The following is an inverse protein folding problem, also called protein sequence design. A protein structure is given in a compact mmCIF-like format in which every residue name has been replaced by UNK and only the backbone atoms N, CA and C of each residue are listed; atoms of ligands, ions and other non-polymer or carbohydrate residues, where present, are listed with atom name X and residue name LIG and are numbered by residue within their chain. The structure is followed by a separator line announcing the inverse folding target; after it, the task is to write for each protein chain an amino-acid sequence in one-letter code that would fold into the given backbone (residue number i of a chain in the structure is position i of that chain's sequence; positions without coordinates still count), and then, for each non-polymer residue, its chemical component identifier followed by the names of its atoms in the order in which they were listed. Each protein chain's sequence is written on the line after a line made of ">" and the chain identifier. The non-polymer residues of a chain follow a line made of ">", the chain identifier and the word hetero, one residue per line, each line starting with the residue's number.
data_IF_642792604231
#
_entry.id   IF_642792604231
#
_cell.length_a   1.000
_cell.length_b   1.000
_cell.length_c   1.000
_cell.angle_alpha   90.00
_cell.angle_beta   90.00
_cell.angle_gamma   90.00
#
_symmetry.space_group_name_H-M   'P 1'
#
loop_
_entity.id
_entity.type
_entity.pdbx_description
1 polymer ?
#
# COMPACT_ATOMS: atom_id res chain seq x y z
N UNK A 1 17.97 -2.56 -20.71
CA UNK A 1 16.92 -2.05 -21.03
C UNK A 1 16.09 -2.70 -20.56
N UNK A 2 15.64 -4.16 -20.95
CA UNK A 2 14.35 -4.96 -20.66
C UNK A 2 14.71 -4.91 -19.47
N UNK A 3 15.57 -5.28 -18.62
CA UNK A 3 15.31 -5.56 -17.29
C UNK A 3 15.14 -4.33 -16.17
N UNK A 4 14.78 -3.18 -17.14
CA UNK A 4 14.53 -1.99 -16.21
C UNK A 4 12.95 -1.63 -17.02
N UNK A 5 12.52 -1.90 -18.08
CA UNK A 5 11.67 -1.89 -18.57
C UNK A 5 10.61 -3.08 -17.83
N UNK A 6 11.08 -4.05 -17.22
CA UNK A 6 10.11 -5.34 -17.16
C UNK A 6 10.23 -4.11 -15.19
N UNK A 7 10.81 -3.88 -14.60
CA UNK A 7 10.82 -3.61 -13.43
C UNK A 7 9.77 -2.21 -13.60
N UNK A 8 10.01 -1.56 -14.36
CA UNK A 8 8.96 -0.12 -14.67
C UNK A 8 7.21 -0.91 -14.80
N UNK A 9 7.57 -2.01 -15.87
CA UNK A 9 6.30 -2.59 -15.44
C UNK A 9 5.19 -3.13 -14.67
N UNK A 10 6.00 -4.14 -14.14
CA UNK A 10 5.51 -4.84 -13.17
C UNK A 10 5.48 -3.75 -11.74
N UNK A 11 6.39 -2.95 -11.22
CA UNK A 11 5.65 -2.18 -10.38
C UNK A 11 4.55 -1.39 -10.54
N UNK A 12 4.12 -0.80 -11.47
CA UNK A 12 3.31 -0.04 -12.30
C UNK A 12 2.06 -0.90 -12.14
N UNK A 13 2.01 -1.80 -12.82
CA UNK A 13 1.08 -3.18 -12.69
C UNK A 13 0.39 -2.97 -11.25
N UNK A 14 1.29 -3.20 -10.29
CA UNK A 14 1.01 -3.80 -8.78
C UNK A 14 0.79 -2.45 -8.18
N UNK A 15 1.15 -1.22 -8.24
CA UNK A 15 0.23 -0.21 -7.82
C UNK A 15 -0.56 0.39 -8.42
N UNK A 16 -1.60 -0.24 -9.50
CA UNK A 16 -2.34 0.49 -9.96
C UNK A 16 -3.32 -0.58 -9.28
N UNK A 17 -2.76 -1.81 -9.48
CA UNK A 17 -4.19 -3.00 -8.63
C UNK A 17 -4.14 -3.10 -7.25
N UNK A 18 -3.06 -2.10 -6.81
CA UNK A 18 -3.01 -1.68 -4.84
C UNK A 18 -4.49 -0.47 -4.98
N UNK A 19 -3.85 0.62 -6.09
CA UNK A 19 -5.23 1.38 -6.10
C UNK A 19 -6.31 1.01 -6.09
N UNK A 20 -7.05 -0.04 -7.11
CA UNK A 20 -8.12 -0.04 -7.48
C UNK A 20 -8.45 -1.27 -6.36
N UNK A 21 -8.17 -1.63 -5.89
CA UNK A 21 -8.58 -2.73 -4.63
C UNK A 21 -8.60 -1.56 -3.61
N UNK A 22 -7.91 -0.96 -2.92
CA UNK A 22 -8.22 0.63 -2.22
C UNK A 22 -9.50 1.09 -2.43
N UNK A 23 -9.63 1.59 -3.67
CA UNK A 23 -11.03 2.51 -3.71
C UNK A 23 -12.45 1.78 -3.79
N UNK A 24 -11.85 -0.01 -4.02
CA UNK A 24 -13.15 -0.63 -3.64
C UNK A 24 -13.47 -0.82 -2.17
N UNK A 25 -11.96 -1.23 -1.49
CA UNK A 25 -12.11 -1.48 -0.07
C UNK A 25 -12.82 -0.34 0.91
N UNK A 26 -12.69 0.87 0.43
CA UNK A 26 -12.80 1.98 0.72
C UNK A 26 -14.01 2.57 0.44
N UNK A 27 -14.84 2.29 -0.75
CA UNK A 27 -16.41 2.90 -0.80
C UNK A 27 -17.22 1.51 0.12
N UNK A 28 -16.44 0.10 -0.02
CA UNK A 28 -17.07 -0.74 0.59
C UNK A 28 -17.50 -0.54 2.14
N UNK A 29 -16.15 -0.35 2.86
CA UNK A 29 -16.09 0.52 4.18
C UNK A 29 -17.24 1.39 4.50
N UNK A 30 -17.46 2.54 4.00
CA UNK A 30 -18.20 3.85 3.91
C UNK A 30 -19.65 3.07 3.79
N UNK A 31 -20.19 2.27 2.70
CA UNK A 31 -21.34 1.66 2.87
C UNK A 31 -21.71 1.25 3.70
N UNK A 32 -21.00 0.50 4.14
CA UNK A 32 -21.31 -0.39 5.47
C UNK A 32 -21.39 0.53 7.01
N UNK A 33 -21.07 1.60 6.74
CA UNK A 33 -20.73 2.28 7.69
C UNK A 33 -22.17 3.62 8.07
N UNK A 34 -22.96 3.11 9.27
CA UNK A 34 -23.94 3.79 10.11
C UNK A 34 -23.84 5.52 9.94
N UNK A 35 -22.81 5.50 9.93
CA UNK A 35 -21.83 7.29 9.90
C UNK A 35 -21.91 7.88 8.89
N UNK A 36 -22.11 6.71 7.41
CA UNK A 36 -21.98 7.54 6.03
C UNK A 36 -22.85 7.23 5.29
N UNK A 37 -24.19 7.04 6.25
CA UNK A 37 -25.78 7.02 5.25
C UNK A 37 -25.93 8.44 5.41
N UNK A 38 -26.40 8.67 4.23
CA UNK A 38 -27.60 10.02 4.07
C UNK A 38 -26.94 10.37 2.55
N UNK A 39 -27.60 11.06 1.89
CA UNK A 39 -27.33 11.85 0.79
C UNK A 39 -26.22 13.17 0.87
N UNK A 40 -26.69 13.76 2.02
CA UNK A 40 -25.56 14.50 2.37
C UNK A 40 -24.42 14.71 3.69
N UNK A 41 -23.91 13.74 3.51
CA UNK A 41 -22.86 13.38 4.45
C UNK A 41 -21.73 13.76 3.54
N UNK A 42 -21.04 14.29 4.59
CA UNK A 42 -19.65 14.52 3.80
C UNK A 42 -18.86 13.85 4.09
N UNK A 43 -19.19 12.48 4.49
CA UNK A 43 -18.09 11.22 3.70
C UNK A 43 -17.96 11.05 2.51
N UNK A 44 -19.42 11.74 1.73
CA UNK A 44 -19.26 11.61 0.34
C UNK A 44 -19.02 12.58 -0.77
N UNK A 45 -18.34 13.77 0.25
CA UNK A 45 -17.56 14.73 -0.35
C UNK A 45 -16.33 14.60 -1.10
N UNK A 46 -15.76 13.36 -0.29
CA UNK A 46 -14.13 12.62 -0.61
C UNK A 46 -14.21 11.33 -0.96
N UNK A 47 -13.64 11.40 -2.22
CA UNK A 47 -13.30 10.38 -2.87
C UNK A 47 -12.84 9.19 -2.10
N UNK A 48 -12.57 7.48 -1.89
CA UNK A 48 -13.12 6.69 -3.20
C UNK A 48 -14.95 6.72 -2.99
N UNK A 49 -15.75 6.48 -3.44
CA UNK A 49 -17.09 5.95 -3.43
C UNK A 49 -17.79 4.79 -4.55
N UNK A 50 -18.68 4.18 -4.06
CA UNK A 50 -19.23 3.37 -5.28
C UNK A 50 -20.67 3.82 -5.52
N UNK A 51 -20.71 4.13 -7.06
CA UNK A 51 -21.98 4.51 -7.74
C UNK A 51 -22.24 3.38 -9.10
N UNK A 52 -23.76 3.82 -8.86
CA UNK A 52 -24.30 3.37 -10.11
C UNK A 52 -23.56 3.47 -11.50
N UNK A 53 -23.92 2.47 -12.65
CA UNK A 53 -23.40 2.78 -13.69
C UNK A 53 -24.38 4.23 -14.71
N UNK A 54 -23.65 4.53 -15.31
CA UNK A 54 -24.66 5.48 -16.33
C UNK A 54 -25.68 4.91 -16.67
N UNK A 55 -26.85 5.46 -16.64
CA UNK A 55 -28.56 5.25 -16.71
C UNK A 55 -29.32 4.02 -15.95
N UNK A 56 -28.64 3.78 -14.95
CA UNK A 56 -28.70 2.99 -13.84
C UNK A 56 -29.48 3.11 -12.75
N UNK A 57 -30.53 2.41 -11.89
CA UNK A 57 -31.02 3.01 -10.82
C UNK A 57 -29.94 3.23 -9.77
N UNK A 58 -29.77 4.30 -8.59
CA UNK A 58 -28.77 4.83 -8.06
C UNK A 58 -28.72 4.27 -7.01
N UNK A 59 -27.84 4.28 -6.11
CA UNK A 59 -27.10 3.12 -4.79
C UNK A 59 -28.63 4.07 -3.71
N UNK A 60 -29.20 3.40 -3.12
CA UNK A 60 -30.23 3.72 -2.26
C UNK A 60 -28.89 3.97 -0.80
N UNK A 61 -28.82 5.31 -0.73
CA UNK A 61 -27.79 5.11 0.56
C UNK A 61 -28.32 5.87 2.19
N UNK A 62 -29.72 5.36 1.96
CA UNK A 62 -30.85 6.03 3.17
C UNK A 62 -30.75 5.28 4.22
N UNK A 63 -29.60 3.80 3.79
CA UNK A 63 -29.40 2.44 4.97
C UNK A 63 -28.14 2.09 4.76
N UNK A 64 -27.29 1.70 5.44
CA UNK A 64 -25.66 0.78 5.82
C UNK A 64 -26.24 -0.78 4.79
N UNK A 65 -25.43 -0.96 3.77
CA UNK A 65 -25.60 -2.16 2.96
C UNK A 65 -25.04 -3.63 3.46
N UNK A 66 -26.35 -4.28 3.70
CA UNK A 66 -25.46 -5.76 4.30
C UNK A 66 -24.47 -6.54 3.59
N UNK A 67 -23.26 -6.71 4.21
CA UNK A 67 -21.83 -7.15 3.75
C UNK A 67 -22.59 -8.87 4.07
N UNK A 68 -22.31 -10.13 3.38
CA UNK A 68 -21.71 -11.22 3.57
C UNK A 68 -20.32 -10.94 3.56
N UNK A 69 -19.55 -11.22 4.91
CA UNK A 69 -18.27 -11.82 5.36
C UNK A 69 -17.88 -13.02 5.05
N UNK A 70 -16.40 -13.22 4.45
CA UNK A 70 -15.80 -14.27 3.95
C UNK A 70 -16.16 -15.56 4.65
N UNK A 71 -15.75 -16.75 4.48
CA UNK A 71 -15.44 -17.70 5.37
C UNK A 71 -14.45 -17.78 6.23
N UNK A 72 -12.98 -17.18 5.47
CA UNK A 72 -12.13 -17.12 6.57
C UNK A 72 -12.72 -16.07 7.32
N UNK A 73 -13.08 -14.73 6.92
CA UNK A 73 -13.66 -14.13 8.70
C UNK A 73 -14.27 -14.61 9.42
N UNK A 74 -15.23 -15.56 9.24
CA UNK A 74 -16.08 -16.51 10.15
C UNK A 74 -15.30 -17.18 11.09
N UNK A 75 -14.16 -18.00 10.24
CA UNK A 75 -13.43 -18.91 10.96
C UNK A 75 -12.00 -17.74 11.77
N UNK A 76 -11.75 -16.86 11.75
CA UNK A 76 -10.94 -15.86 12.45
C UNK A 76 -11.95 -15.38 13.37
N UNK A 77 -12.86 -14.81 13.73
CA UNK A 77 -13.72 -14.55 14.08
C UNK A 77 -14.17 -15.73 15.20
N UNK A 78 -14.74 -16.69 14.66
CA UNK A 78 -14.20 -17.86 16.02
C UNK A 78 -13.49 -18.19 16.22
N UNK A 79 -12.12 -18.22 16.01
CA UNK A 79 -10.73 -18.41 16.85
C UNK A 79 -10.61 -17.19 18.10
N UNK A 80 -11.20 -15.73 17.76
CA UNK A 80 -10.58 -14.92 18.57
C UNK A 80 -11.55 -14.67 19.68
N UNK A 81 -12.73 -14.86 19.06
CA UNK A 81 -14.40 -14.85 19.85
C UNK A 81 -14.47 -16.14 20.68
N UNK A 82 -14.45 -17.43 20.65
CA UNK A 82 -14.13 -18.69 21.12
C UNK A 82 -15.67 -19.24 21.50
N UNK A 83 -15.94 -20.18 22.17
CA UNK A 83 -17.48 -20.90 22.02
C UNK A 83 -18.46 -20.27 22.60
N UNK A 84 -18.00 -19.32 23.00
CA UNK A 84 -19.69 -18.63 23.98
C UNK A 84 -18.85 -17.12 23.72
N UNK A 85 -19.33 -16.20 23.03
CA UNK A 85 -18.96 -14.86 23.16
C UNK A 85 -19.70 -13.93 23.76
N UNK A 86 -19.57 -12.86 24.49
CA UNK A 86 -20.68 -11.77 24.94
C UNK A 86 -21.30 -11.36 23.52
N UNK A 87 -22.94 -11.10 23.87
CA UNK A 87 -24.23 -10.86 23.25
C UNK A 87 -24.11 -9.42 23.75
N UNK A 88 -24.77 -8.34 22.56
CA UNK A 88 -24.93 -7.35 23.08
C UNK A 88 -26.95 -7.69 23.16
N UNK A 89 -27.67 -6.31 23.28
CA UNK A 89 -28.64 -5.98 24.03
C UNK A 89 -29.48 -6.96 22.73
N UNK A 90 -29.47 -6.34 21.41
CA UNK A 90 -29.97 -6.94 20.30
C UNK A 90 -29.49 -8.02 20.00
N UNK A 91 -28.84 -9.14 20.97
CA UNK A 91 -28.62 -10.84 20.53
C UNK A 91 -27.18 -10.64 19.20
N UNK A 92 -26.61 -9.61 18.77
CA UNK A 92 -25.40 -9.16 18.12
C UNK A 92 -24.77 -9.95 18.99
N UNK A 93 -22.85 -9.94 18.21
CA UNK A 93 -21.74 -10.55 18.96
C UNK A 93 -20.73 -8.99 18.43
N UNK A 94 -20.21 -8.24 19.09
CA UNK A 94 -19.41 -7.37 18.82
C UNK A 94 -17.86 -8.00 18.33
N UNK A 95 -17.41 -7.63 17.24
CA UNK A 95 -16.09 -8.73 16.98
C UNK A 95 -14.82 -7.31 17.82
N UNK A 96 -14.25 -7.77 18.32
CA UNK A 96 -13.02 -7.03 18.27
C UNK A 96 -11.76 -6.41 17.69
N UNK A 97 -12.83 -5.82 16.77
CA UNK A 97 -11.56 -5.21 15.96
C UNK A 97 -11.09 -4.48 16.60
N UNK A 98 -9.46 -3.50 15.56
CA UNK A 98 -9.00 -2.41 16.40
C UNK A 98 -9.75 -1.21 16.43
N UNK A 99 -9.95 -0.33 17.28
CA UNK A 99 -10.40 0.95 17.52
C UNK A 99 -10.70 1.54 16.39
N UNK A 100 -11.40 2.48 15.67
CA UNK A 100 -11.10 3.32 14.67
C UNK A 100 -12.14 4.58 15.37
N UNK A 101 -11.45 5.75 14.54
CA UNK A 101 -12.45 6.71 15.14
C UNK A 101 -13.18 6.84 14.01
N UNK A 102 -14.65 7.67 14.33
CA UNK A 102 -15.74 8.16 13.31
C UNK A 102 -15.16 8.50 11.68
N UNK A 103 -13.86 9.13 12.09
CA UNK A 103 -13.34 9.66 10.70
C UNK A 103 -12.39 8.95 10.08
N UNK A 104 -12.05 7.83 10.88
CA UNK A 104 -10.51 7.01 10.03
C UNK A 104 -10.75 5.82 9.24
N UNK A 105 -10.04 5.44 8.58
CA UNK A 105 -10.20 4.13 7.60
C UNK A 105 -9.31 3.18 8.19
N UNK A 106 -10.01 1.99 8.48
CA UNK A 106 -9.06 0.43 8.66
C UNK A 106 -8.79 0.39 7.35
N UNK A 107 -9.40 0.67 5.30
CA UNK A 107 -9.00 -0.12 4.82
C UNK A 107 -7.50 0.82 4.31
N UNK A 108 -7.39 2.27 4.95
CA UNK A 108 -6.01 2.59 4.17
C UNK A 108 -4.70 2.51 4.58
N UNK A 109 -4.80 2.20 5.82
CA UNK A 109 -3.29 1.73 6.89
C UNK A 109 -2.90 0.50 6.07
N UNK A 110 -4.14 -0.18 6.53
CA UNK A 110 -3.68 -1.99 5.85
C UNK A 110 -3.44 -2.22 4.37
N UNK A 111 -3.92 -1.48 3.19
CA UNK A 111 -3.58 -1.36 1.94
C UNK A 111 -2.34 -0.89 1.60
N UNK A 112 -2.00 0.66 2.29
CA UNK A 112 -0.88 1.48 1.70
C UNK A 112 0.14 0.75 2.58
N UNK A 113 0.30 -0.02 3.90
CA UNK A 113 1.26 -1.18 4.35
C UNK A 113 1.87 -1.68 3.77
N UNK A 114 1.04 -2.87 2.81
CA UNK A 114 0.90 -3.92 1.93
C UNK A 114 1.75 -3.20 1.02
N UNK A 115 1.38 -1.91 0.15
CA UNK A 115 1.66 -1.06 -1.14
C UNK A 115 3.59 -0.79 -0.90
N UNK A 116 3.22 -0.25 0.03
CA UNK A 116 4.70 0.13 0.55
C UNK A 116 5.95 -1.13 0.37
N UNK A 117 5.51 -1.63 1.23
CA UNK A 117 6.46 -3.12 1.08
C UNK A 117 6.62 -3.98 -0.24
N UNK A 118 5.40 -3.70 -1.06
CA UNK A 118 5.37 -4.69 -2.12
C UNK A 118 6.19 -3.89 -3.25
N UNK A 119 6.15 -2.76 -3.29
CA UNK A 119 6.70 -1.94 -3.79
C UNK A 119 8.56 -1.63 -3.74
N UNK A 120 8.83 -1.59 -2.29
CA UNK A 120 10.10 -1.94 -1.85
C UNK A 120 10.60 -3.32 -2.31
N UNK A 121 10.35 -4.28 -2.54
CA UNK A 121 10.53 -5.66 -2.57
C UNK A 121 10.85 -5.86 -3.82
N UNK A 122 10.19 -5.27 -5.14
CA UNK A 122 10.41 -5.13 -6.42
C UNK A 122 11.49 -4.12 -7.23
N UNK A 123 11.34 -2.98 -5.80
CA UNK A 123 12.43 -2.59 -6.50
C UNK A 123 13.99 -2.74 -6.22
N UNK A 124 13.90 -4.02 -4.88
CA UNK A 124 15.02 -4.61 -4.29
C UNK A 124 15.32 -5.53 -5.22
N UNK A 125 14.26 -6.34 -5.54
CA UNK A 125 14.31 -7.66 -6.73
C UNK A 125 15.17 -7.20 -7.74
N UNK A 126 15.07 -5.96 -8.82
CA UNK A 126 15.37 -5.49 -9.69
C UNK A 126 16.77 -4.47 -9.69
N UNK A 127 17.25 -3.99 -8.24
CA UNK A 127 18.44 -3.57 -8.08
C UNK A 127 19.63 -4.68 -7.70
N UNK A 128 19.35 -5.62 -7.36
CA UNK A 128 19.71 -6.95 -6.54
C UNK A 128 20.79 -7.45 -8.57
N UNK A 129 19.79 -7.26 -9.78
CA UNK A 129 20.88 -7.39 -10.98
C UNK A 129 21.93 -6.66 -11.16
N UNK A 130 22.12 -5.87 -10.24
CA UNK A 130 23.40 -5.73 -10.59
C UNK A 130 24.26 -4.84 -9.48
N UNK A 131 23.65 -5.35 -8.36
CA UNK A 131 24.40 -5.04 -6.83
C UNK A 131 24.17 -3.49 -6.78
N UNK A 132 22.87 -3.04 -6.91
CA UNK A 132 22.46 -1.74 -6.49
C UNK A 132 22.40 -1.49 -4.80
N UNK A 133 21.81 0.10 -4.98
CA UNK A 133 21.73 0.23 -3.14
C UNK A 133 20.48 0.03 -2.87
N UNK A 134 20.17 -1.04 -2.53
CA UNK A 134 19.16 -1.33 -1.79
C UNK A 134 18.82 -1.82 -0.29
N UNK A 135 19.93 -0.91 0.55
CA UNK A 135 20.13 -1.02 1.66
C UNK A 135 21.38 -0.38 2.32
N UNK A 136 21.37 -0.26 3.81
CA UNK A 136 22.27 0.77 4.23
C UNK A 136 23.78 -0.08 3.63
N UNK A 137 24.08 -1.45 3.79
CA UNK A 137 25.62 -1.50 3.20
C UNK A 137 25.56 -1.25 1.88
N UNK A 138 24.58 -1.76 0.84
CA UNK A 138 24.95 -1.46 0.03
C UNK A 138 25.22 0.07 -0.80
N UNK A 139 24.20 1.01 0.44
CA UNK A 139 24.50 2.37 0.19
C UNK A 139 25.90 3.01 0.10
N UNK A 140 26.30 2.50 1.15
CA UNK A 140 28.10 2.75 1.62
C UNK A 140 28.53 2.32 0.29
N UNK A 141 28.48 1.07 -0.28
CA UNK A 141 29.56 0.83 -1.09
C UNK A 141 29.10 1.43 -2.64
N UNK A 142 28.16 2.67 -2.93
CA UNK A 142 27.63 3.33 -4.05
C UNK A 142 27.94 4.81 -3.70
N UNK A 143 28.80 5.30 -2.23
CA UNK A 143 28.99 6.57 -2.03
C UNK A 143 29.71 7.07 -2.90
N UNK A 144 29.71 8.33 -3.58
CA UNK A 144 30.33 8.71 -4.51
C UNK A 144 30.29 8.63 -6.41
N UNK A 145 29.56 7.74 -6.30
CA UNK A 145 29.06 6.82 -7.23
C UNK A 145 27.62 7.58 -8.18
N UNK A 146 27.02 8.18 -7.17
CA UNK A 146 25.70 8.26 -7.03
C UNK A 146 25.38 9.64 -6.48
N UNK A 147 24.51 10.78 -6.48
CA UNK A 147 24.17 11.61 -5.53
C UNK A 147 23.74 11.32 -4.07
N UNK A 148 24.61 12.52 -3.12
CA UNK A 148 24.33 11.80 -1.55
C UNK A 148 22.65 11.49 -1.60
N UNK A 149 21.99 12.64 -2.06
CA UNK A 149 20.30 12.30 -1.47
C UNK A 149 19.64 11.67 -1.97
N UNK A 150 19.92 11.08 -3.22
CA UNK A 150 19.80 9.21 -3.72
C UNK A 150 19.63 8.84 -2.59
N UNK A 151 20.48 8.23 -2.73
CA UNK A 151 21.15 7.46 -1.49
C UNK A 151 20.94 7.40 -0.15
N UNK A 152 20.39 8.41 0.14
CA UNK A 152 19.50 9.04 1.78
C UNK A 152 17.75 8.58 1.37
N UNK A 153 17.24 8.54 0.21
CA UNK A 153 16.18 8.71 -0.23
C UNK A 153 16.24 6.95 0.34
N UNK A 154 17.43 6.00 -0.67
CA UNK A 154 16.89 4.96 -0.49
C UNK A 154 17.44 4.40 1.27
N UNK A 155 18.06 4.65 2.42
CA UNK A 155 18.28 4.44 3.37
C UNK A 155 16.30 4.68 3.95
N UNK A 156 16.58 5.98 4.06
CA UNK A 156 14.95 6.41 4.30
C UNK A 156 13.48 4.96 3.97
N UNK A 157 13.58 4.99 3.04
CA UNK A 157 12.51 3.85 2.22
C UNK A 157 12.77 2.73 2.85
N UNK A 158 14.50 1.98 2.88
CA UNK A 158 14.50 0.52 3.61
C UNK A 158 14.38 1.20 4.64
N UNK A 159 14.32 1.75 5.17
CA UNK A 159 13.87 2.33 6.75
C UNK A 159 12.53 2.13 7.08
N UNK A 160 11.57 2.53 6.63
CA UNK A 160 10.47 3.20 6.60
C UNK A 160 9.66 1.59 6.41
N UNK A 161 9.92 0.74 5.50
CA UNK A 161 9.24 -0.65 5.29
C UNK A 161 9.88 -0.97 6.30
N UNK A 162 11.25 -1.36 7.07
CA UNK A 162 11.64 -2.31 8.07
C UNK A 162 10.42 -1.89 9.19
N UNK A 163 10.25 -0.80 9.68
CA UNK A 163 9.26 -0.13 10.40
C UNK A 163 8.03 -0.67 10.32
N UNK A 164 7.24 -0.68 9.14
CA UNK A 164 6.09 -1.04 9.00
C UNK A 164 5.92 -2.58 9.15
N UNK A 165 7.32 -3.30 8.47
CA UNK A 165 7.20 -4.91 8.57
C UNK A 165 7.73 -5.33 9.98
N UNK A 166 8.43 -5.01 11.05
CA UNK A 166 8.89 -5.50 12.24
C UNK A 166 9.05 -4.91 13.45
N UNK A 167 8.41 -3.30 13.26
CA UNK A 167 8.13 -2.81 14.71
C UNK A 167 6.40 -3.14 15.26
N UNK A 168 6.83 -2.94 16.33
CA UNK A 168 5.27 -3.24 16.98
C UNK A 168 4.49 -2.14 17.57
N UNK A 169 5.25 -1.11 17.12
CA UNK A 169 4.68 0.64 17.27
C UNK A 169 5.11 1.68 16.04
N UNK A 170 4.53 1.56 15.37
CA UNK A 170 4.93 2.45 14.30
C UNK A 170 3.84 3.44 13.80
N UNK A 171 4.19 4.64 12.84
CA UNK A 171 3.23 5.23 12.59
C UNK A 171 2.63 4.77 11.31
N UNK A 172 1.26 4.49 11.01
CA UNK A 172 0.03 4.16 10.20
C UNK A 172 0.66 4.88 9.15
N UNK A 173 0.45 3.72 8.04
CA UNK A 173 0.85 4.61 7.03
C UNK A 173 -0.71 4.83 5.72
N UNK A 174 -0.35 5.82 4.91
CA UNK A 174 -1.51 6.27 3.95
C UNK A 174 -1.26 6.17 2.53
N UNK A 175 -2.39 6.00 1.48
CA UNK A 175 -2.54 5.35 0.60
C UNK A 175 -1.45 6.45 0.00
N UNK A 176 -1.60 7.97 0.31
CA UNK A 176 -0.97 9.24 -0.44
C UNK A 176 1.14 8.86 0.07
N UNK A 177 1.35 8.41 1.02
CA UNK A 177 2.69 7.93 1.72
C UNK A 177 3.40 6.86 0.54
N UNK A 178 1.83 6.07 0.26
CA UNK A 178 2.49 4.62 -0.59
C UNK A 178 2.25 4.97 -2.19
N UNK A 179 1.69 6.44 -2.82
CA UNK A 179 1.94 6.67 -4.36
C UNK A 179 3.60 7.60 -3.59
N UNK A 180 3.13 8.60 -3.19
CA UNK A 180 4.70 8.91 -2.95
C UNK A 180 6.03 8.33 -2.75
N UNK A 181 6.11 7.10 -2.32
CA UNK A 181 6.92 6.05 -2.04
C UNK A 181 7.01 5.34 -3.50
N UNK A 182 6.05 4.72 -4.51
CA UNK A 182 6.24 4.21 -5.58
C UNK A 182 6.72 4.80 -6.62
N UNK A 183 6.19 6.53 -6.38
CA UNK A 183 6.48 7.52 -7.46
C UNK A 183 8.51 7.62 -7.22
N UNK A 184 9.00 7.71 -6.16
CA UNK A 184 10.22 8.10 -5.96
C UNK A 184 11.12 6.55 -6.24
N UNK A 185 10.40 5.41 -5.77
CA UNK A 185 11.43 3.93 -6.05
C UNK A 185 11.42 4.24 -8.16
N UNK A 186 10.42 4.95 -8.69
CA UNK A 186 10.71 4.42 -9.94
C UNK A 186 11.58 5.29 -10.68
N UNK A 187 11.62 6.92 -9.74
CA UNK A 187 12.65 8.04 -10.35
C UNK A 187 14.02 6.92 -9.64
N UNK A 188 14.08 6.75 -8.97
CA UNK A 188 15.80 6.30 -8.90
C UNK A 188 16.10 4.90 -9.18
N UNK A 189 15.24 3.61 -9.31
CA UNK A 189 16.10 2.80 -10.61
C UNK A 189 16.54 3.08 -11.56
N UNK A 190 15.67 4.35 -12.78
CA UNK A 190 16.74 4.68 -14.02
C UNK A 190 18.11 5.25 -13.61
N UNK A 191 17.80 6.43 -12.81
CA UNK A 191 19.55 6.51 -12.35
C UNK A 191 20.21 6.11 -11.84
N UNK A 192 20.24 4.75 -11.33
CA UNK A 192 20.91 3.46 -10.35
C UNK A 192 21.73 2.92 -11.87
N UNK A 193 20.41 2.49 -12.49
CA UNK A 193 20.41 1.63 -13.88
C UNK A 193 22.00 2.15 -15.03
N UNK A 194 21.30 3.49 -15.09
CA UNK A 194 22.02 4.48 -16.26
C UNK A 194 23.53 4.86 -15.72
N UNK A 195 23.97 5.12 -14.38
CA UNK A 195 25.44 5.09 -13.53
C UNK A 195 25.95 3.96 -14.02
N UNK A 196 25.18 2.91 -13.53
CA UNK A 196 26.03 1.44 -14.02
C UNK A 196 26.63 1.03 -15.73
N UNK A 197 25.60 2.10 -16.70
CA UNK A 197 25.89 1.65 -18.07
C UNK A 197 27.55 2.67 -18.17
N UNK A 198 27.40 3.59 -17.74
CA UNK A 198 28.09 4.89 -17.98
C UNK A 198 29.74 4.47 -17.32
N UNK A 199 29.83 3.65 -16.10
CA UNK A 199 30.95 3.03 -15.62
C UNK A 199 31.29 1.99 -16.47
N UNK A 200 30.56 0.86 -17.00
CA UNK A 200 31.12 -0.25 -17.98
C UNK A 200 32.00 0.62 -18.94
N UNK A 201 31.14 1.60 -20.07
CA UNK A 201 31.71 2.40 -21.02
C UNK A 201 32.67 2.89 -20.88
N UNK A 202 33.35 3.26 -19.41
CA UNK A 202 34.74 3.96 -19.47
C UNK A 202 35.76 2.72 -18.75
N UNK A 203 35.40 1.46 -18.94
CA UNK A 203 36.64 0.70 -18.83
C UNK A 203 36.87 0.49 -20.66
N UNK A 204 38.28 0.77 -20.83
CA UNK A 204 38.97 0.20 -22.26
C UNK A 204 39.11 -1.32 -22.14
N UNK A 205 38.89 -1.87 -23.19
CA UNK A 205 38.95 -3.33 -23.67
C UNK A 205 40.45 -3.25 -23.22
N UNK A 206 40.85 -4.15 -22.21
CA UNK A 206 42.13 -4.59 -21.76
C UNK A 206 42.03 -5.88 -22.44
N UNK A 207 42.77 -5.98 -23.37
CA UNK A 207 43.04 -6.97 -24.61
C UNK A 207 43.63 -7.80 -23.46
#
# INVERSE_FOLDING_TARGET
>A
MKAMEDYLDKSGKAMLAVCITFDHARSAEKMTDWHCVGEDNDAWKEGPYLSAGASQKQINRTHPYCLRTSDESRIVAGIVMGSNPSKSDNGGVKIPLPPKDIHESRVDPAISRLAIIEQFELFKEHLITFDGPFNKKRCEEWEGRIDHDDLNLVRKFTDRRNELTHDSNFELSSMKEAVEYFYHLRELAPKFHEKLTANKSMRPNVD
#
